data_IF_368436129292
#
_entry.id   IF_368436129292
#
_cell.length_a   1.000
_cell.length_b   1.000
_cell.length_c   1.000
_cell.angle_alpha   90.00
_cell.angle_beta   90.00
_cell.angle_gamma   90.00
#
_symmetry.space_group_name_H-M   'P 1'
#
loop_
_entity.id
_entity.type
_entity.pdbx_description
1 polymer ?
#
# COMPACT_ATOMS: atom_id res chain seq x y z
N UNK A 1 0.25 40.28 22.00
CA UNK A 1 -0.99 39.45 22.51
C UNK A 1 -0.59 37.94 22.20
N UNK A 2 -0.98 37.47 23.31
CA UNK A 2 -0.93 35.71 23.27
C UNK A 2 -2.79 34.90 23.08
N UNK A 3 -2.59 34.81 22.04
CA UNK A 3 -3.76 33.73 21.42
C UNK A 3 -3.27 32.58 21.22
N UNK A 4 -4.31 31.59 22.17
CA UNK A 4 -4.78 30.02 22.02
C UNK A 4 -5.66 29.95 22.02
N UNK A 5 -5.75 29.22 20.77
CA UNK A 5 -7.31 28.35 20.46
C UNK A 5 -7.29 27.03 20.79
N UNK A 6 -8.21 26.84 21.37
CA UNK A 6 -8.39 25.27 21.99
C UNK A 6 -9.76 24.48 21.18
N UNK A 7 -10.30 24.13 20.56
CA UNK A 7 -11.27 23.02 20.12
C UNK A 7 -11.29 21.96 19.87
N UNK A 8 -12.54 21.35 20.40
CA UNK A 8 -12.96 20.04 20.48
C UNK A 8 -14.40 19.74 19.59
N UNK A 9 -13.44 19.19 18.19
CA UNK A 9 -14.51 18.80 16.97
C UNK A 9 -14.51 16.66 17.59
N UNK A 10 -15.93 17.06 17.53
CA UNK A 10 -17.21 15.89 17.39
C UNK A 10 -17.23 15.59 16.23
N UNK A 11 -16.45 14.64 15.09
CA UNK A 11 -16.94 14.57 13.34
C UNK A 11 -17.85 12.89 14.06
N UNK A 12 -19.17 13.76 12.73
CA UNK A 12 -20.51 12.32 12.96
C UNK A 12 -19.57 11.30 11.87
N UNK A 13 -20.79 10.28 11.55
CA UNK A 13 -20.19 9.10 10.98
C UNK A 13 -19.93 9.22 9.42
N UNK A 14 -20.35 10.37 9.12
CA UNK A 14 -20.30 11.40 7.48
C UNK A 14 -19.24 12.54 7.49
N UNK A 15 -18.39 12.24 8.30
CA UNK A 15 -16.98 12.95 8.06
C UNK A 15 -16.48 12.52 7.33
N UNK A 16 -15.76 13.63 6.12
CA UNK A 16 -14.58 13.02 5.29
C UNK A 16 -13.27 13.71 5.74
N UNK A 17 -12.01 12.77 6.09
CA UNK A 17 -10.88 13.26 6.12
C UNK A 17 -9.72 13.07 4.91
N UNK A 18 -9.44 13.87 4.42
CA UNK A 18 -7.89 13.59 3.57
C UNK A 18 -6.63 13.97 4.86
N UNK A 19 -5.96 12.51 4.51
CA UNK A 19 -4.58 11.87 5.12
C UNK A 19 -3.57 12.21 4.11
N UNK A 20 -3.10 13.52 4.31
CA UNK A 20 -1.89 13.39 3.54
C UNK A 20 -0.22 12.25 3.67
N UNK A 21 -0.32 11.52 3.14
CA UNK A 21 1.03 10.69 4.10
C UNK A 21 2.49 11.58 3.22
N UNK A 22 2.67 11.52 2.13
CA UNK A 22 3.64 11.56 1.26
C UNK A 22 3.03 12.87 -0.10
N UNK A 23 3.21 14.84 0.12
CA UNK A 23 2.81 15.12 -0.92
C UNK A 23 4.01 15.51 -2.22
N UNK A 24 4.57 14.93 -2.26
CA UNK A 24 5.72 14.55 -3.35
C UNK A 24 5.23 13.80 -4.02
N UNK A 25 4.84 12.61 -3.63
CA UNK A 25 4.34 11.28 -4.32
C UNK A 25 2.89 12.27 -4.72
N UNK A 26 1.79 12.47 -3.44
CA UNK A 26 0.46 12.60 -3.62
C UNK A 26 0.15 11.20 -2.85
N UNK A 27 0.24 10.66 -2.05
CA UNK A 27 -0.03 10.06 -1.57
C UNK A 27 -1.13 10.10 -0.01
N UNK A 28 -2.27 9.96 -0.72
CA UNK A 28 -3.18 10.22 0.06
C UNK A 28 -4.34 9.39 0.65
N UNK A 29 -4.83 9.35 1.61
CA UNK A 29 -5.92 8.56 2.47
C UNK A 29 -6.86 9.55 2.60
N UNK A 30 -8.21 9.00 1.53
CA UNK A 30 -9.39 9.49 2.17
C UNK A 30 -10.46 8.45 2.89
N UNK A 31 -10.46 8.86 3.73
CA UNK A 31 -11.60 8.27 5.00
C UNK A 31 -13.09 9.04 4.83
N UNK A 32 -13.91 7.98 5.13
CA UNK A 32 -15.26 8.69 5.59
C UNK A 32 -15.46 7.78 7.21
N UNK A 33 -15.64 8.96 8.42
CA UNK A 33 -15.67 7.80 9.46
C UNK A 33 -16.57 8.92 10.45
N UNK A 34 -15.83 8.47 11.58
CA UNK A 34 -16.69 9.33 12.97
C UNK A 34 -15.21 9.79 14.06
N UNK A 35 -14.84 10.53 14.68
CA UNK A 35 -14.36 10.71 16.00
C UNK A 35 -14.29 11.61 16.93
N UNK A 36 -13.29 11.86 17.58
CA UNK A 36 -13.04 12.62 18.74
C UNK A 36 -11.76 13.84 18.92
N UNK A 37 -11.64 15.01 18.20
CA UNK A 37 -10.19 15.61 18.37
C UNK A 37 -10.36 16.76 19.15
N UNK A 38 -9.06 16.76 20.29
CA UNK A 38 -9.04 17.88 20.16
C UNK A 38 -7.71 18.74 19.67
N UNK A 39 -8.05 19.98 19.32
CA UNK A 39 -6.90 20.80 18.02
C UNK A 39 -6.67 22.10 19.53
N UNK A 40 -5.30 22.30 19.89
CA UNK A 40 -4.49 23.41 20.11
C UNK A 40 -3.57 23.86 18.96
N UNK A 41 -3.88 25.41 19.15
CA UNK A 41 -2.31 26.08 18.43
C UNK A 41 -2.60 27.33 19.01
N UNK A 42 -1.47 27.86 19.12
CA UNK A 42 -0.99 29.18 19.12
C UNK A 42 0.04 30.21 18.75
N UNK A 43 -0.07 31.89 18.96
CA UNK A 43 0.65 32.21 18.95
C UNK A 43 2.25 31.88 18.88
N UNK A 44 2.46 31.21 20.20
CA UNK A 44 3.76 30.53 20.64
C UNK A 44 3.50 28.90 20.81
N UNK A 45 2.71 28.67 20.46
CA UNK A 45 2.14 26.96 20.73
C UNK A 45 2.29 26.78 19.39
N UNK A 46 3.25 24.88 19.05
CA UNK A 46 2.49 24.17 18.05
C UNK A 46 1.10 23.76 17.88
N UNK A 47 1.27 23.50 16.88
CA UNK A 47 -0.46 22.79 16.38
C UNK A 47 0.05 21.33 17.12
N UNK A 48 -0.99 21.13 18.10
CA UNK A 48 -1.13 19.63 19.01
C UNK A 48 -2.65 19.54 18.49
N UNK A 49 -2.78 18.16 18.13
CA UNK A 49 -4.13 17.47 18.06
C UNK A 49 -3.70 15.98 19.12
N UNK A 50 -5.20 16.03 19.74
CA UNK A 50 -5.40 14.59 20.77
C UNK A 50 -6.70 14.23 20.52
N UNK A 51 -6.85 12.79 20.31
CA UNK A 51 -7.79 12.03 19.91
C UNK A 51 -7.65 11.05 19.11
N UNK A 52 -9.04 10.19 18.46
CA UNK A 52 -9.20 9.49 17.41
C UNK A 52 -9.87 9.67 16.13
N UNK A 53 -9.71 8.93 15.56
CA UNK A 53 -10.79 9.56 14.15
C UNK A 53 -11.01 7.71 13.74
N UNK A 54 -11.72 7.08 13.66
CA UNK A 54 -12.50 5.91 13.16
C UNK A 54 -13.10 5.85 11.65
N UNK A 55 -12.20 5.31 10.92
CA UNK A 55 -12.63 5.46 9.20
C UNK A 55 -13.26 3.85 9.11
N UNK A 56 -14.71 4.09 8.53
CA UNK A 56 -15.19 2.87 8.54
C UNK A 56 -15.53 2.75 6.68
N UNK A 57 -15.00 3.32 5.77
CA UNK A 57 -14.45 3.05 4.49
C UNK A 57 -13.78 4.56 4.05
N UNK A 58 -13.34 4.12 3.52
CA UNK A 58 -12.46 4.92 2.21
C UNK A 58 -11.43 4.22 0.71
N UNK A 59 -10.82 5.43 0.55
CA UNK A 59 -9.64 4.78 -0.35
C UNK A 59 -8.57 4.97 -0.04
N UNK A 60 -7.33 4.39 -0.21
CA UNK A 60 -5.82 4.98 -0.27
C UNK A 60 -5.38 4.66 -1.70
N UNK A 61 -5.12 6.43 -2.29
CA UNK A 61 -4.63 6.04 -3.55
C UNK A 61 -3.26 5.67 -3.49
N UNK A 62 -2.56 4.64 -3.62
CA UNK A 62 -1.19 4.08 -3.83
C UNK A 62 -0.37 5.01 -5.39
N UNK A 63 0.06 6.31 -5.65
CA UNK A 63 0.71 6.91 -6.26
C UNK A 63 2.70 6.26 -7.17
N UNK A 64 2.35 5.70 -8.58
CA UNK A 64 3.78 5.64 -8.69
C UNK A 64 4.48 6.06 -10.00
N UNK A 65 5.25 6.97 -9.79
CA UNK A 65 6.07 8.02 -10.66
C UNK A 65 4.64 8.44 -11.39
N UNK A 66 3.67 9.73 -11.12
CA UNK A 66 2.74 10.41 -11.94
C UNK A 66 1.78 9.87 -12.44
N UNK A 67 2.44 8.38 -12.64
CA UNK A 67 0.99 8.37 -13.94
C UNK A 67 0.73 6.60 -14.01
N UNK A 68 1.24 6.23 -12.66
CA UNK A 68 0.69 5.15 -12.25
C UNK A 68 -0.23 4.95 -10.84
N UNK A 69 -1.38 4.71 -10.95
CA UNK A 69 -2.13 5.01 -9.41
C UNK A 69 -2.68 3.46 -9.37
N UNK A 70 -3.20 3.40 -8.53
CA UNK A 70 -3.75 2.13 -7.44
C UNK A 70 -4.64 2.30 -6.76
N UNK A 71 -5.69 2.69 -6.78
CA UNK A 71 -6.79 2.82 -5.34
C UNK A 71 -6.69 1.00 -4.34
N UNK A 72 -6.57 1.51 -3.35
CA UNK A 72 -6.19 0.39 -2.41
C UNK A 72 -8.16 0.69 -1.23
N UNK A 73 -8.94 0.10 -1.29
CA UNK A 73 -10.15 0.02 -0.65
C UNK A 73 -9.80 0.39 0.79
N UNK A 74 -10.08 0.91 1.59
CA UNK A 74 -9.96 0.88 3.14
C UNK A 74 -11.06 -0.20 3.36
N UNK A 75 -11.42 -0.65 4.17
CA UNK A 75 -11.96 -1.71 5.24
C UNK A 75 -12.08 -1.26 6.64
N UNK A 76 -11.15 -0.94 7.25
CA UNK A 76 -11.39 0.00 8.31
C UNK A 76 -10.15 0.34 8.85
N UNK A 77 -10.24 1.33 9.61
CA UNK A 77 -9.16 2.03 10.34
C UNK A 77 -8.76 3.17 11.31
N UNK A 78 -7.90 3.01 12.21
CA UNK A 78 -7.92 3.95 13.32
C UNK A 78 -7.02 4.69 12.90
N UNK A 79 -7.10 6.25 13.15
CA UNK A 79 -5.95 7.60 13.65
C UNK A 79 -5.79 8.01 14.99
N UNK A 80 -4.78 7.81 15.65
CA UNK A 80 -4.91 7.85 16.74
C UNK A 80 -3.83 9.21 17.43
N UNK A 81 -4.10 10.57 17.68
CA UNK A 81 -3.30 11.51 17.64
C UNK A 81 -2.93 11.85 19.08
N UNK A 82 -1.89 11.98 20.23
CA UNK A 82 -0.95 12.29 20.85
C UNK A 82 -0.44 13.43 21.41
N UNK A 83 -0.55 14.28 20.66
CA UNK A 83 0.21 15.89 20.22
C UNK A 83 0.00 16.02 19.20
N UNK A 84 2.09 16.16 18.85
CA UNK A 84 2.08 16.50 17.35
C UNK A 84 1.19 15.90 16.20
N UNK A 85 0.92 16.43 15.01
CA UNK A 85 -0.17 15.95 14.31
C UNK A 85 0.48 14.64 13.40
N UNK A 86 2.17 14.96 13.34
CA UNK A 86 2.83 14.42 12.34
C UNK A 86 3.60 12.63 12.65
N UNK A 87 3.13 12.57 14.11
CA UNK A 87 3.35 11.60 15.13
C UNK A 87 2.22 10.52 15.20
N UNK A 88 1.02 11.16 14.42
CA UNK A 88 -0.14 10.49 14.87
C UNK A 88 0.31 8.74 14.33
N UNK A 89 -0.67 7.66 15.05
CA UNK A 89 -0.23 6.41 14.99
C UNK A 89 -1.55 5.80 13.96
N UNK A 90 -1.44 5.00 13.23
CA UNK A 90 -2.45 4.55 12.76
C UNK A 90 -2.19 3.45 12.22
N UNK A 91 -3.58 2.38 12.10
CA UNK A 91 -4.03 1.51 12.32
C UNK A 91 -4.73 1.10 11.33
N UNK A 92 -4.73 -0.09 9.77
CA UNK A 92 -5.40 0.30 8.89
C UNK A 92 -5.57 -1.20 8.20
N UNK A 93 -6.66 -1.47 7.53
CA UNK A 93 -6.81 -2.51 6.48
C UNK A 93 -7.32 -1.96 5.17
N UNK A 94 -6.83 -2.19 4.19
CA UNK A 94 -7.44 -1.88 2.67
C UNK A 94 -6.73 -3.48 1.83
N UNK A 95 -7.71 -2.92 0.94
CA UNK A 95 -7.61 -4.09 0.03
C UNK A 95 -7.49 -3.75 -1.83
N UNK A 96 -7.29 -4.43 -2.36
CA UNK A 96 -6.62 -4.00 -4.10
C UNK A 96 -7.24 -5.17 -4.37
N UNK A 97 -8.18 -5.38 -5.63
CA UNK A 97 -8.77 -6.69 -6.10
C UNK A 97 -8.18 -6.18 -7.48
N UNK A 98 -7.05 -7.05 -7.99
CA UNK A 98 -6.70 -7.22 -9.58
C UNK A 98 -7.31 -8.49 -10.20
N UNK A 99 -8.02 -7.96 -10.84
CA UNK A 99 -8.90 -8.95 -11.70
C UNK A 99 -7.85 -9.82 -13.09
N UNK A 100 -7.96 -10.38 -13.34
CA UNK A 100 -7.94 -11.56 -14.53
C UNK A 100 -6.21 -11.25 -14.51
N UNK A 101 -5.84 -11.76 -13.53
CA UNK A 101 -4.58 -11.95 -13.26
C UNK A 101 -4.09 -13.40 -14.24
N UNK A 102 -2.80 -13.35 -14.64
CA UNK A 102 -2.29 -14.50 -15.03
C UNK A 102 -1.64 -15.13 -13.79
N UNK A 103 -2.13 -16.62 -13.11
CA UNK A 103 -1.94 -17.33 -12.53
C UNK A 103 -0.83 -18.44 -13.07
N UNK A 104 -0.03 -18.67 -14.65
CA UNK A 104 0.35 -19.81 -14.69
C UNK A 104 1.27 -19.94 -14.21
N UNK A 105 2.27 -19.23 -13.18
CA UNK A 105 3.56 -19.10 -12.57
C UNK A 105 3.24 -19.85 -11.65
N UNK A 106 2.45 -19.46 -10.59
CA UNK A 106 1.66 -20.35 -9.36
C UNK A 106 1.80 -22.00 -9.68
N UNK A 107 1.15 -22.49 -10.62
CA UNK A 107 0.81 -23.66 -10.67
C UNK A 107 2.37 -24.56 -11.54
N UNK A 108 3.06 -25.32 -11.01
CA UNK A 108 4.37 -26.05 -11.70
C UNK A 108 4.20 -27.03 -12.98
N UNK A 109 4.18 -26.95 -13.83
CA UNK A 109 3.76 -27.53 -15.40
C UNK A 109 2.29 -27.90 -16.13
N UNK A 110 1.54 -26.82 -16.09
CA UNK A 110 0.19 -27.10 -16.87
C UNK A 110 0.67 -25.60 -17.59
N UNK A 111 0.28 -26.37 -18.86
CA UNK A 111 0.29 -25.35 -20.08
C UNK A 111 -1.07 -24.94 -20.41
N UNK A 112 -2.07 -24.76 -19.29
CA UNK A 112 -3.17 -23.93 -19.06
C UNK A 112 -2.39 -22.63 -18.09
N UNK A 113 -2.92 -21.51 -19.87
CA UNK A 113 -3.29 -20.39 -19.09
C UNK A 113 -4.23 -20.03 -17.96
N UNK A 114 -3.82 -20.01 -17.15
CA UNK A 114 -5.09 -20.14 -16.02
C UNK A 114 -4.95 -18.04 -15.40
N UNK A 115 -6.18 -18.28 -15.63
CA UNK A 115 -6.81 -16.67 -14.65
C UNK A 115 -7.36 -16.61 -14.03
N UNK A 116 -7.24 -15.61 -12.92
CA UNK A 116 -8.52 -15.25 -12.18
C UNK A 116 -8.50 -14.15 -11.28
N UNK A 117 -9.21 -13.85 -10.67
CA UNK A 117 -8.92 -12.42 -9.79
C UNK A 117 -8.06 -12.77 -8.12
N UNK A 118 -7.42 -12.09 -7.81
CA UNK A 118 -6.46 -11.94 -6.65
C UNK A 118 -6.97 -10.50 -5.88
N UNK A 119 -7.22 -10.85 -4.43
CA UNK A 119 -7.08 -9.58 -3.21
C UNK A 119 -5.70 -9.55 -2.83
N UNK A 120 -5.38 -8.45 -3.17
CA UNK A 120 -3.89 -7.95 -2.32
C UNK A 120 -4.45 -7.29 -1.32
N UNK A 121 -4.50 -7.76 0.29
CA UNK A 121 -4.70 -7.76 1.43
C UNK A 121 -3.61 -6.78 1.73
N UNK A 122 -3.30 -5.59 2.52
CA UNK A 122 -2.45 -4.64 3.14
C UNK A 122 -2.94 -3.99 4.56
N UNK A 123 -2.11 -4.20 5.21
CA UNK A 123 -2.28 -3.63 6.28
C UNK A 123 -1.16 -2.56 6.90
N UNK A 124 -1.40 -1.78 7.12
CA UNK A 124 -1.01 -0.61 7.64
C UNK A 124 -0.63 0.11 9.24
N UNK A 125 0.50 -0.02 9.94
CA UNK A 125 0.42 -0.01 10.98
C UNK A 125 1.46 1.13 11.46
N UNK A 126 1.63 1.52 13.08
CA UNK A 126 2.61 1.94 13.24
C UNK A 126 2.20 3.55 13.45
N UNK A 127 3.57 4.64 13.17
CA UNK A 127 3.65 5.78 12.83
C UNK A 127 3.05 6.21 11.50
N UNK A 128 2.60 7.18 11.39
CA UNK A 128 2.06 7.61 9.90
C UNK A 128 3.10 8.41 9.44
N UNK A 129 4.26 9.23 9.52
CA UNK A 129 5.46 9.25 8.83
C UNK A 129 6.53 7.86 8.21
N UNK A 130 5.90 6.52 9.24
CA UNK A 130 7.17 5.64 8.72
C UNK A 130 5.98 4.18 8.85
N UNK A 131 5.07 4.09 8.07
CA UNK A 131 4.03 2.98 8.89
C UNK A 131 4.62 2.01 7.90
N UNK A 132 4.48 0.70 9.24
CA UNK A 132 4.91 -0.84 8.24
C UNK A 132 3.91 -1.27 7.82
N UNK A 133 3.82 -2.09 6.72
CA UNK A 133 3.15 -2.33 5.73
C UNK A 133 2.94 -3.95 5.40
N UNK A 134 2.52 -4.42 5.93
CA UNK A 134 1.93 -5.72 5.54
C UNK A 134 1.09 -6.49 4.74
N UNK A 135 1.58 -7.16 3.35
CA UNK A 135 0.69 -8.04 2.32
C UNK A 135 0.37 -9.57 2.98
N UNK A 136 -0.69 -9.76 2.39
CA UNK A 136 -1.51 -11.07 2.19
C UNK A 136 -2.48 -11.19 0.85
N UNK A 137 -2.17 -12.24 0.47
CA UNK A 137 -3.21 -12.63 -0.95
C UNK A 137 -4.36 -13.50 -0.80
N UNK A 138 -5.61 -13.13 -0.87
CA UNK A 138 -6.68 -13.94 -0.71
C UNK A 138 -7.01 -14.27 -2.32
N UNK A 139 -7.37 -15.50 -2.90
CA UNK A 139 -8.87 -15.75 -3.36
C UNK A 139 -9.73 -15.38 -2.99
N UNK A 140 -10.79 -14.88 -4.06
CA UNK A 140 -12.31 -14.76 -3.82
C UNK A 140 -12.39 -15.57 -3.70
N UNK A 141 -13.93 -15.34 -2.71
CA UNK A 141 -14.71 -16.97 -2.43
C UNK A 141 -15.34 -17.80 -3.77
N UNK A 142 -16.03 -16.85 -5.04
CA UNK A 142 -15.86 -17.29 -5.85
C UNK A 142 -14.72 -18.05 -7.16
N UNK A 143 -13.74 -18.38 -6.76
CA UNK A 143 -12.95 -18.37 -7.31
C UNK A 143 -12.36 -19.85 -7.28
N UNK A 144 -12.25 -20.46 -8.48
CA UNK A 144 -11.95 -22.17 -8.36
C UNK A 144 -11.15 -22.61 -7.72
N UNK A 145 -10.38 -21.54 -8.00
CA UNK A 145 -8.34 -22.26 -7.40
C UNK A 145 -8.46 -22.27 -5.76
N UNK A 146 -9.53 -21.68 -4.83
CA UNK A 146 -9.33 -22.02 -3.35
C UNK A 146 -9.12 -23.45 -3.46
N UNK A 147 -9.82 -24.07 -4.46
CA UNK A 147 -9.58 -25.68 -3.87
C UNK A 147 -8.28 -26.49 -4.59
N UNK A 148 -7.54 -25.65 -5.10
CA UNK A 148 -6.01 -25.65 -6.04
C UNK A 148 -4.99 -26.04 -4.86
N UNK A 149 -4.53 -27.07 -4.24
CA UNK A 149 -3.27 -27.14 -3.57
C UNK A 149 -2.16 -26.81 -3.95
N UNK A 150 -1.81 -26.76 -4.88
CA UNK A 150 -0.63 -25.94 -5.26
C UNK A 150 -0.64 -24.57 -5.78
N UNK A 151 -1.86 -24.35 -5.90
CA UNK A 151 -1.58 -22.59 -6.34
C UNK A 151 -2.15 -21.75 -4.66
N UNK A 152 -2.77 -22.49 -3.77
CA UNK A 152 -3.08 -21.95 -2.27
C UNK A 152 -1.95 -22.51 -1.45
N UNK A 153 -1.28 -23.56 -1.60
CA UNK A 153 0.15 -23.46 -0.75
C UNK A 153 1.02 -22.24 -0.96
N UNK A 154 1.16 -21.87 -2.68
CA UNK A 154 1.95 -21.19 -3.15
C UNK A 154 2.13 -20.13 -2.92
N UNK A 155 0.72 -19.59 -2.96
CA UNK A 155 0.36 -18.30 -2.25
C UNK A 155 0.17 -18.00 -0.30
N UNK A 156 0.57 -19.07 0.02
CA UNK A 156 0.75 -19.28 1.58
C UNK A 156 2.18 -18.86 1.92
N UNK A 157 2.74 -19.52 0.54
CA UNK A 157 4.49 -20.35 0.80
C UNK A 157 5.28 -18.29 0.69
N UNK A 158 4.85 -17.22 0.03
CA UNK A 158 4.90 -15.85 -0.19
C UNK A 158 5.01 -15.39 1.16
N UNK A 159 3.84 -15.78 2.41
CA UNK A 159 4.07 -14.88 3.22
C UNK A 159 5.28 -15.01 4.48
N UNK A 160 5.62 -16.59 4.57
CA UNK A 160 6.81 -16.55 4.88
C UNK A 160 8.29 -15.86 4.45
N UNK A 161 8.40 -15.18 3.51
CA UNK A 161 8.84 -14.28 2.92
C UNK A 161 8.85 -13.26 2.90
N UNK A 162 9.10 -11.55 3.33
CA UNK A 162 8.48 -10.60 3.32
C UNK A 162 9.21 -9.80 1.58
N UNK A 163 10.29 -10.51 1.79
CA UNK A 163 10.64 -10.22 0.35
C UNK A 163 10.38 -10.51 -1.00
N UNK A 164 9.82 -11.65 -0.38
CA UNK A 164 8.92 -12.65 -2.53
C UNK A 164 7.79 -12.06 -2.01
N UNK A 165 6.80 -12.13 -1.22
CA UNK A 165 5.72 -11.34 -0.93
C UNK A 165 5.93 -9.95 -1.60
N UNK A 166 6.56 -8.62 -1.36
CA UNK A 166 6.93 -7.75 -1.43
C UNK A 166 7.16 -7.67 -3.57
N UNK A 167 7.79 -8.37 -4.03
CA UNK A 167 7.84 -8.65 -5.28
C UNK A 167 7.09 -9.21 -6.16
N UNK A 168 6.01 -10.22 -5.47
CA UNK A 168 5.31 -10.72 -5.86
C UNK A 168 4.13 -9.52 -6.05
N UNK A 169 3.64 -8.56 -4.99
CA UNK A 169 2.38 -7.69 -5.38
C UNK A 169 3.08 -6.50 -6.04
N UNK A 170 4.18 -6.33 -6.01
CA UNK A 170 4.50 -5.14 -7.43
C UNK A 170 4.41 -6.00 -8.58
N UNK A 171 4.66 -7.55 -8.72
CA UNK A 171 4.31 -7.29 -9.89
C UNK A 171 2.99 -7.30 -10.75
N UNK A 172 2.39 -7.91 -9.00
CA UNK A 172 0.37 -7.82 -9.33
C UNK A 172 0.21 -6.46 -10.29
N UNK A 173 0.61 -5.26 -9.38
CA UNK A 173 0.36 -4.32 -9.99
C UNK A 173 0.40 -3.60 -10.71
N UNK A 174 1.76 -3.85 -11.12
CA UNK A 174 2.10 -3.60 -12.67
C UNK A 174 1.97 -4.07 -13.91
N UNK A 175 2.12 -5.34 -13.43
CA UNK A 175 2.14 -6.30 -14.64
C UNK A 175 0.75 -7.32 -15.09
N UNK A 176 0.26 -7.50 -13.71
CA UNK A 176 -1.15 -7.95 -13.28
C UNK A 176 -0.84 -9.75 -13.41
N UNK A 177 0.45 -10.19 -13.33
CA UNK A 177 0.77 -11.29 -12.97
C UNK A 177 1.64 -11.79 -11.97
N UNK A 178 1.71 -12.82 -11.60
CA UNK A 178 2.69 -13.39 -10.27
C UNK A 178 3.88 -13.94 -11.54
N UNK A 179 5.53 -13.88 -10.45
CA UNK A 179 6.84 -13.64 -11.13
C UNK A 179 7.02 -15.35 -10.77
N UNK A 180 7.60 -16.39 -11.63
CA UNK A 180 8.28 -17.35 -11.29
C UNK A 180 9.60 -17.25 -10.86
N UNK A 181 10.00 -18.18 -9.65
CA UNK A 181 10.99 -18.50 -9.01
C UNK A 181 12.59 -18.38 -10.36
N UNK A 182 12.38 -19.14 -11.15
CA UNK A 182 13.44 -18.90 -11.96
C UNK A 182 13.47 -17.74 -12.68
N UNK A 183 12.54 -16.69 -12.87
CA UNK A 183 12.94 -15.49 -13.75
C UNK A 183 13.53 -14.50 -13.00
N UNK A 184 14.71 -14.08 -12.47
CA UNK A 184 15.63 -13.45 -12.04
C UNK A 184 15.01 -12.07 -11.86
N UNK A 185 13.93 -11.66 -12.09
CA UNK A 185 13.55 -10.25 -12.28
C UNK A 185 13.61 -9.02 -11.12
N UNK A 186 14.26 -9.79 -10.38
CA UNK A 186 15.24 -8.99 -9.34
C UNK A 186 16.36 -9.31 -8.61
N UNK A 187 17.05 -10.56 -9.64
CA UNK A 187 18.13 -10.56 -8.80
C UNK A 187 19.36 -10.01 -9.54
N UNK A 188 19.65 -8.37 -8.78
CA UNK A 188 20.91 -7.99 -8.50
C UNK A 188 20.46 -6.85 -7.61
N UNK A 189 21.31 -7.54 -6.67
CA UNK A 189 21.98 -6.15 -5.24
C UNK A 189 21.40 -5.03 -5.58
N UNK A 190 20.92 -4.42 -5.34
CA UNK A 190 21.04 -2.90 -4.75
C UNK A 190 20.27 -2.70 -3.34
N UNK A 191 21.43 -2.62 -2.42
CA UNK A 191 20.87 -2.06 -0.93
C UNK A 191 20.33 -0.63 -1.32
N UNK A 192 18.99 -0.66 -2.12
CA UNK A 192 18.63 0.81 -2.37
C UNK A 192 18.13 1.18 -0.61
N UNK A 193 18.68 2.39 -0.05
CA UNK A 193 18.90 2.84 1.77
C UNK A 193 17.49 2.98 1.05
N UNK A 194 16.47 2.66 1.89
CA UNK A 194 14.84 2.67 2.13
C UNK A 194 15.00 3.51 2.80
N UNK A 195 15.02 5.02 2.64
CA UNK A 195 14.44 6.31 2.99
C UNK A 195 13.21 6.60 2.86
N UNK A 196 12.38 5.86 3.17
CA UNK A 196 11.05 6.43 2.50
C UNK A 196 9.86 5.79 3.13
N UNK A 197 8.82 6.38 3.02
CA UNK A 197 8.00 5.90 4.79
C UNK A 197 6.61 5.80 4.22
N UNK A 198 6.19 5.40 2.51
CA UNK A 198 4.76 4.88 2.62
C UNK A 198 5.23 3.77 2.02
N UNK A 199 3.84 3.19 1.86
CA UNK A 199 3.79 1.74 1.04
C UNK A 199 4.47 2.25 -0.55
N UNK A 200 3.94 3.68 -0.75
CA UNK A 200 4.67 4.31 -2.39
C UNK A 200 5.92 4.08 -2.44
N UNK A 201 6.93 4.23 -1.53
CA UNK A 201 8.04 4.29 -1.36
C UNK A 201 8.67 2.70 -1.39
N UNK A 202 8.11 1.71 -0.34
CA UNK A 202 8.31 0.65 0.08
C UNK A 202 8.15 -0.01 -1.53
N UNK A 203 7.15 0.11 -2.16
CA UNK A 203 6.76 -0.41 -3.79
C UNK A 203 7.49 0.49 -4.52
N UNK A 204 7.53 1.48 -4.82
CA UNK A 204 8.46 2.86 -5.61
C UNK A 204 10.07 2.22 -5.95
N UNK A 205 10.81 1.82 -4.49
CA UNK A 205 12.26 1.75 -4.72
C UNK A 205 12.34 0.08 -5.89
N UNK A 206 11.38 -0.52 -5.54
CA UNK A 206 11.14 -2.06 -6.15
C UNK A 206 11.18 -1.81 -7.68
N UNK A 207 9.86 -1.52 -7.84
CA UNK A 207 9.24 -0.66 -8.84
C UNK A 207 9.79 0.08 -10.00
N UNK A 208 10.49 1.39 -9.47
CA UNK A 208 11.51 1.74 -10.41
C UNK A 208 13.24 1.00 -11.21
N UNK A 209 13.53 0.21 -9.89
CA UNK A 209 14.56 -0.80 -10.63
C UNK A 209 13.98 -1.46 -11.93
N UNK A 210 12.72 -2.24 -11.72
CA UNK A 210 12.50 -3.18 -12.40
C UNK A 210 11.96 -2.79 -13.38
N UNK A 211 11.18 -1.40 -13.82
CA UNK A 211 11.20 -0.91 -15.03
C UNK A 211 11.82 -0.24 -15.61
N UNK A 212 12.92 -0.19 -15.16
CA UNK A 212 13.84 0.63 -15.92
C UNK A 212 14.37 -0.24 -16.54
N UNK A 213 14.90 -1.45 -15.80
CA UNK A 213 15.10 -2.58 -16.73
C UNK A 213 14.45 -3.44 -17.96
N UNK A 214 13.01 -3.27 -17.28
CA UNK A 214 12.49 -3.77 -18.66
C UNK A 214 12.26 -3.36 -20.15
N UNK A 215 12.10 -1.30 -19.73
CA UNK A 215 12.51 -0.79 -20.48
C UNK A 215 13.47 -0.55 -21.06
N UNK A 216 14.64 -0.69 -20.33
CA UNK A 216 16.30 -1.14 -21.29
C UNK A 216 16.65 -2.45 -22.40
N UNK A 217 15.61 -3.05 -21.70
CA UNK A 217 15.38 -4.27 -22.40
C UNK A 217 14.57 -4.58 -23.85
N UNK A 218 13.57 -3.70 -23.37
CA UNK A 218 12.82 -3.50 -24.42
C UNK A 218 13.12 -1.79 -25.77
N UNK A 219 13.65 -1.15 -25.29
CA UNK A 219 14.55 -0.20 -25.84
C UNK A 219 15.99 -0.09 -26.69
N UNK A 220 16.68 -1.52 -25.92
CA UNK A 220 18.10 -1.52 -26.35
C UNK A 220 18.74 -0.47 -25.49
N UNK A 221 18.64 -0.56 -24.45
CA UNK A 221 19.31 0.72 -23.79
C UNK A 221 19.16 2.27 -24.09
N UNK A 222 18.14 2.30 -25.00
CA UNK A 222 18.33 4.06 -25.82
C UNK A 222 17.22 4.54 -24.53
N UNK A 223 16.55 4.62 -23.32
CA UNK A 223 15.93 5.31 -22.69
C UNK A 223 15.49 4.61 -21.46
N UNK A 224 16.45 5.16 -20.35
CA UNK A 224 16.25 5.70 -18.68
C UNK A 224 15.70 6.50 -18.22
N UNK A 225 15.05 6.25 -17.21
CA UNK A 225 14.24 7.44 -16.50
C UNK A 225 15.26 7.68 -15.08
N UNK A 226 14.87 8.51 -15.00
CA UNK A 226 15.94 9.16 -13.95
C UNK A 226 14.93 9.53 -13.15
#
# INVERSE_FOLDING_TARGET
ANITVNMNIVANPSCKIDVILDEETGDVIKGEGNGRLNIRVGTREALSIRGQYEISKGEYTFNFQTFFKRPFTLKSGTITWNGDPYLAIIDMDAEYLAKNVDMSNLSSGSSLRLKDDIIILSHLSGSLKKPLVTFEFELPERSPLRKDYIVTKRLADFQNDENTMNKQVASLLLFNTFISDEQNFFSQQNTIGLATNTIGSILSGWLTNTFNRELEKATNGVVSFK
#
